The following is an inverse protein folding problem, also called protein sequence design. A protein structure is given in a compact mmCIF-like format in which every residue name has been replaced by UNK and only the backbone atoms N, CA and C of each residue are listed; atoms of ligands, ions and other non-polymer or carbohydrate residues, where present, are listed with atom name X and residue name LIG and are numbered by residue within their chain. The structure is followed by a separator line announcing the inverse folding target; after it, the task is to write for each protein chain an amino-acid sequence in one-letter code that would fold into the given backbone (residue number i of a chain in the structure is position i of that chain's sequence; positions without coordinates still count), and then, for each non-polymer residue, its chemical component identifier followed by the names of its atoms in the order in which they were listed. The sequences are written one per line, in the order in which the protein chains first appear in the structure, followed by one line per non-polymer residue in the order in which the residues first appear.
data_IF_079207386864
#
_entry.id   IF_079207386864
#
_cell.length_a   1.000
_cell.length_b   1.000
_cell.length_c   1.000
_cell.angle_alpha   90.00
_cell.angle_beta   90.00
_cell.angle_gamma   90.00
#
_symmetry.space_group_name_H-M   'P 1'
#
loop_
_entity.id
_entity.type
_entity.pdbx_description
1 polymer ?
#
# COMPACT_ATOMS: atom_id res chain seq x y z
N UNK A 1 -5.65 -13.24 18.82
CA UNK A 1 -4.46 -12.13 18.13
C UNK A 1 -4.29 -10.90 18.71
N UNK A 2 -2.95 -10.64 19.17
CA UNK A 2 -2.54 -9.50 19.78
C UNK A 2 -2.26 -8.51 18.48
N UNK A 3 -2.88 -7.46 18.30
CA UNK A 3 -2.49 -6.29 17.65
C UNK A 3 -1.68 -5.51 18.25
N UNK A 4 -0.19 -4.81 17.93
CA UNK A 4 0.17 -4.13 17.95
C UNK A 4 -0.07 -2.92 17.17
N UNK A 5 -0.54 -2.10 18.08
CA UNK A 5 -0.77 -0.65 17.18
C UNK A 5 0.69 0.25 17.72
N UNK A 6 1.81 0.63 16.84
CA UNK A 6 2.56 1.46 17.31
C UNK A 6 2.04 2.47 16.62
N UNK A 7 2.32 3.83 17.02
CA UNK A 7 1.77 5.24 16.60
C UNK A 7 2.99 5.85 16.93
N UNK A 8 3.93 6.61 16.00
CA UNK A 8 5.06 7.36 16.27
C UNK A 8 5.07 9.04 15.63
N UNK A 9 5.42 9.74 16.10
CA UNK A 9 5.05 11.00 15.79
C UNK A 9 5.70 10.84 14.04
N UNK A 10 4.88 11.15 13.05
CA UNK A 10 5.53 11.26 11.88
C UNK A 10 5.02 9.37 11.12
N UNK A 11 4.94 8.58 12.17
CA UNK A 11 4.41 7.39 11.59
C UNK A 11 3.45 6.47 12.26
N UNK A 12 2.37 6.31 11.03
CA UNK A 12 1.10 5.85 12.27
C UNK A 12 1.17 4.21 11.50
N UNK A 13 1.46 3.48 12.56
CA UNK A 13 1.42 2.00 11.93
C UNK A 13 1.09 1.46 12.62
N UNK A 14 -0.39 2.02 12.74
CA UNK A 14 -1.72 1.35 13.74
C UNK A 14 -2.03 0.47 12.53
N UNK A 15 -2.20 -0.70 12.62
CA UNK A 15 -2.98 -1.74 12.41
C UNK A 15 -1.96 -2.64 11.24
N UNK A 16 -0.61 -2.49 11.36
CA UNK A 16 0.21 -2.60 10.10
C UNK A 16 1.22 -3.81 11.23
N UNK A 17 0.86 -4.30 12.17
CA UNK A 17 1.43 -5.55 12.53
C UNK A 17 0.48 -6.71 13.00
N UNK A 18 0.48 -8.17 12.30
CA UNK A 18 -0.29 -9.05 12.59
C UNK A 18 -0.04 -9.73 12.71
N UNK A 19 -0.58 -11.07 13.55
CA UNK A 19 -0.11 -12.76 13.49
C UNK A 19 0.63 -12.86 14.88
N UNK A 20 1.68 -14.02 14.51
CA UNK A 20 2.16 -15.06 15.57
C UNK A 20 4.12 -14.91 14.65
N UNK A 21 4.95 -13.85 16.05
CA UNK A 21 6.34 -14.53 15.56
C UNK A 21 6.91 -15.48 15.21
N UNK A 22 6.11 -16.98 15.64
CA UNK A 22 6.65 -18.12 15.35
C UNK A 22 6.75 -18.66 14.09
N UNK A 23 5.26 -17.84 13.30
CA UNK A 23 5.12 -18.07 12.05
C UNK A 23 5.69 -17.53 10.90
N UNK A 24 5.56 -17.95 9.48
CA UNK A 24 5.91 -17.40 8.55
C UNK A 24 6.19 -15.62 8.55
N UNK A 25 7.20 -15.34 8.36
CA UNK A 25 7.24 -13.78 8.40
C UNK A 25 6.78 -13.48 6.95
N UNK A 26 6.07 -12.41 6.93
CA UNK A 26 5.71 -11.87 5.92
C UNK A 26 5.87 -10.55 5.77
N UNK A 27 6.85 -9.92 4.78
CA UNK A 27 6.50 -7.93 4.86
C UNK A 27 6.25 -7.60 3.78
N UNK A 28 4.58 -7.14 3.89
CA UNK A 28 4.92 -6.24 2.69
C UNK A 28 3.73 -4.76 2.13
N UNK A 29 4.12 -4.79 0.89
CA UNK A 29 3.61 -3.27 0.86
C UNK A 29 2.31 -3.16 1.21
N UNK A 30 2.03 -1.52 2.50
CA UNK A 30 1.65 -0.81 2.99
C UNK A 30 -0.37 -0.79 2.38
N UNK A 31 0.03 -0.90 0.77
CA UNK A 31 -1.26 -0.01 0.20
C UNK A 31 -2.43 -1.34 0.36
N UNK A 32 -2.34 -3.02 0.58
CA UNK A 32 -2.91 -3.42 1.03
C UNK A 32 -3.62 -4.17 2.56
N UNK A 33 -3.39 -3.10 3.65
CA UNK A 33 -3.14 -3.45 4.84
C UNK A 33 -4.84 -3.54 5.26
N UNK A 34 -5.39 -3.58 4.84
CA UNK A 34 -7.36 -3.80 4.92
C UNK A 34 -7.79 -5.30 4.67
N UNK A 35 -6.47 -6.23 3.81
CA UNK A 35 -7.11 -7.11 3.11
C UNK A 35 -6.54 -8.09 3.92
N UNK A 36 -5.75 -7.97 5.06
CA UNK A 36 -4.86 -8.43 5.73
C UNK A 36 -5.19 -9.31 7.25
N UNK A 37 -6.51 -8.37 7.54
CA UNK A 37 -7.21 -9.49 8.41
C UNK A 37 -7.74 -11.06 8.04
N UNK A 38 -8.07 -10.44 6.64
CA UNK A 38 -9.02 -12.03 6.23
C UNK A 38 -8.22 -12.55 5.57
N UNK A 39 -7.12 -12.37 5.11
CA UNK A 39 -5.74 -13.13 4.08
C UNK A 39 -5.56 -13.94 5.53
N UNK A 40 -4.84 -13.32 7.13
CA UNK A 40 -4.69 -13.75 8.21
C UNK A 40 -5.59 -14.70 8.42
N UNK A 41 -6.55 -14.61 8.50
CA UNK A 41 -8.14 -15.78 8.78
C UNK A 41 -7.75 -17.06 8.20
N UNK A 42 -7.92 -16.58 6.62
CA UNK A 42 -7.78 -17.61 5.90
C UNK A 42 -6.90 -18.35 5.58
N UNK A 43 -5.23 -17.67 6.12
CA UNK A 43 -3.90 -18.85 6.20
C UNK A 43 -4.24 -20.04 7.48
N UNK A 44 -4.61 -18.74 8.28
CA UNK A 44 -4.59 -19.68 10.10
C UNK A 44 -5.22 -20.56 9.38
N UNK A 45 -6.83 -21.17 8.98
CA UNK A 45 -7.98 -21.76 9.02
C UNK A 45 -6.96 -22.69 7.66
N UNK A 46 -5.85 -22.43 7.07
CA UNK A 46 -5.03 -23.60 6.08
C UNK A 46 -3.62 -24.60 6.81
N UNK A 47 -3.56 -24.05 8.15
CA UNK A 47 -2.82 -24.46 8.72
C UNK A 47 -1.55 -23.39 9.02
N UNK A 48 -1.59 -22.87 8.21
CA UNK A 48 -0.13 -21.60 8.05
C UNK A 48 0.26 -20.44 9.21
N UNK A 49 0.55 -20.71 10.30
CA UNK A 49 1.14 -19.25 11.42
C UNK A 49 1.84 -18.57 10.61
N UNK A 50 0.99 -16.96 10.51
CA UNK A 50 1.95 -15.83 10.04
C UNK A 50 2.41 -15.03 10.88
N UNK A 51 3.37 -14.00 10.61
CA UNK A 51 3.49 -12.83 11.40
C UNK A 51 3.62 -11.92 9.83
N UNK A 52 2.85 -10.90 9.94
CA UNK A 52 2.88 -9.93 8.81
C UNK A 52 2.38 -8.47 9.23
N UNK A 53 3.78 -7.68 8.47
CA UNK A 53 3.64 -6.76 8.12
C UNK A 53 3.41 -5.62 7.27
N UNK A 54 2.81 -4.74 7.00
CA UNK A 54 2.38 -3.96 5.76
C UNK A 54 3.12 -2.04 6.49
N UNK A 55 3.91 -2.29 5.03
CA UNK A 55 4.61 -0.88 5.55
C UNK A 55 5.24 -0.17 4.45
N UNK A 56 5.33 0.88 4.47
CA UNK A 56 5.95 1.38 2.81
C UNK A 56 6.97 0.38 2.29
N UNK A 57 6.48 0.61 0.56
CA UNK A 57 7.44 -0.06 -0.30
C UNK A 57 9.01 -0.24 0.15
N UNK A 58 9.54 0.74 0.22
CA UNK A 58 10.91 1.36 0.66
C UNK A 58 11.47 0.47 2.09
N UNK A 59 10.84 0.42 2.72
CA UNK A 59 10.89 -0.46 3.91
C UNK A 59 10.81 -1.78 3.90
N UNK A 60 9.91 -2.27 3.44
CA UNK A 60 10.03 -3.53 2.71
C UNK A 60 10.80 -4.00 2.39
N UNK A 61 11.52 -3.27 1.17
CA UNK A 61 12.92 -3.63 0.63
C UNK A 61 14.31 -3.62 1.30
N UNK A 62 14.08 -2.60 2.61
CA UNK A 62 15.13 -3.06 3.50
C UNK A 62 15.54 -3.93 4.27
N UNK A 63 14.31 -4.08 4.39
CA UNK A 63 13.44 -6.05 5.23
C UNK A 63 13.83 -7.22 4.42
N UNK A 64 13.90 -6.62 3.24
CA UNK A 64 13.80 -7.94 1.92
C UNK A 64 15.75 -7.89 1.92
N UNK A 65 16.48 -6.83 2.62
CA UNK A 65 17.91 -6.98 2.95
C UNK A 65 18.65 -7.49 3.42
N UNK A 66 17.66 -7.88 4.92
CA UNK A 66 18.14 -7.79 5.81
C UNK A 66 18.03 -7.01 6.99
N UNK A 67 17.45 -5.66 6.71
CA UNK A 67 17.95 -4.74 7.85
C UNK A 67 16.15 -4.90 8.65
N UNK A 68 16.53 -4.76 9.71
CA UNK A 68 15.87 -4.70 10.99
C UNK A 68 14.97 -2.96 10.61
N UNK A 69 13.73 -3.39 10.98
CA UNK A 69 12.15 -2.32 11.27
C UNK A 69 12.37 -1.88 12.66
N UNK A 70 12.65 -0.63 12.46
CA UNK A 70 13.12 0.28 13.74
C UNK A 70 12.05 1.61 13.94
N UNK A 71 11.38 1.97 14.65
CA UNK A 71 10.47 2.03 15.16
C UNK A 71 10.38 2.67 17.00
N UNK A 72 11.36 3.80 16.92
CA UNK A 72 11.49 4.46 17.79
C UNK A 72 12.70 3.52 18.78
N UNK A 73 12.50 3.22 19.67
CA UNK A 73 13.05 2.02 20.63
C UNK A 73 13.07 0.74 19.80
N UNK A 74 11.96 0.35 19.66
CA UNK A 74 11.41 -0.68 18.96
C UNK A 74 12.17 -1.34 18.02
N UNK A 75 12.73 -2.64 18.39
CA UNK A 75 13.23 -2.92 17.15
C UNK A 75 12.79 -4.30 16.48
N UNK A 76 12.08 -4.44 15.27
CA UNK A 76 11.87 -5.74 14.76
C UNK A 76 12.79 -6.04 13.88
N UNK A 77 13.27 -7.57 14.11
CA UNK A 77 14.77 -7.99 13.39
C UNK A 77 14.29 -9.65 12.58
N UNK A 78 12.83 -9.86 12.79
CA UNK A 78 12.42 -10.90 12.30
C UNK A 78 12.51 -11.23 10.83
N UNK A 79 13.21 -11.68 9.96
CA UNK A 79 14.07 -11.86 8.40
C UNK A 79 12.11 -12.33 8.24
N UNK A 80 11.91 -11.30 6.88
CA UNK A 80 10.94 -11.79 6.37
C UNK A 80 11.10 -12.95 4.92
N UNK A 81 10.52 -14.09 5.22
CA UNK A 81 10.47 -15.11 4.01
C UNK A 81 9.96 -15.09 3.21
N UNK A 82 8.85 -14.07 3.08
CA UNK A 82 7.82 -13.55 1.93
C UNK A 82 7.86 -12.39 1.48
N UNK A 83 8.07 -11.34 0.80
CA UNK A 83 7.74 -10.32 0.67
C UNK A 83 6.92 -9.95 -0.46
N UNK A 84 6.33 -8.62 -0.55
CA UNK A 84 5.34 -7.61 -1.34
C UNK A 84 5.66 -6.87 -2.21
N UNK A 85 6.38 -6.56 -2.99
CA UNK A 85 6.72 -5.15 -3.36
C UNK A 85 6.16 -4.76 -5.16
N UNK A 86 5.96 -4.15 -5.32
CA UNK A 86 6.06 -3.59 -6.90
C UNK A 86 7.17 -3.84 -7.35
N UNK A 87 6.79 -5.11 -9.21
CA UNK A 87 7.76 -5.65 -9.79
C UNK A 87 9.38 -5.26 -9.72
N UNK A 88 9.12 -3.87 -10.06
CA UNK A 88 10.35 -3.22 -10.82
C UNK A 88 10.94 -2.58 -8.95
N UNK A 89 10.79 -2.50 -8.16
CA UNK A 89 11.24 -2.64 -6.87
C UNK A 89 12.05 -4.13 -6.43
N UNK A 90 11.45 -5.13 -7.21
CA UNK A 90 12.28 -6.39 -7.13
C UNK A 90 13.69 -6.33 -7.34
N UNK A 91 13.93 -5.56 -8.54
CA UNK A 91 15.18 -5.27 -9.27
C UNK A 91 16.09 -5.31 -7.74
N UNK A 92 17.22 -5.86 -8.06
CA UNK A 92 18.48 -6.07 -6.88
C UNK A 92 18.61 -6.89 -5.78
N UNK A 93 17.11 -7.55 -5.70
CA UNK A 93 17.23 -8.32 -4.22
C UNK A 93 17.34 -9.71 -5.12
N UNK A 94 18.27 -10.81 -4.21
CA UNK A 94 18.10 -12.20 -4.20
C UNK A 94 16.98 -12.82 -4.20
N UNK A 95 16.07 -12.95 -4.64
CA UNK A 95 14.98 -13.63 -4.66
C UNK A 95 15.06 -15.13 -5.03
N UNK A 96 14.14 -16.01 -4.75
CA UNK A 96 14.14 -17.22 -5.46
C UNK A 96 12.89 -17.62 -7.07
N UNK A 97 11.87 -16.89 -6.40
CA UNK A 97 10.76 -17.06 -7.23
C UNK A 97 9.77 -15.74 -6.88
N UNK A 98 9.52 -15.20 -7.59
CA UNK A 98 8.17 -14.02 -7.36
C UNK A 98 6.69 -14.17 -8.83
N UNK A 99 5.79 -13.77 -8.19
CA UNK A 99 4.47 -13.49 -8.90
C UNK A 99 3.66 -12.42 -8.89
N UNK A 100 3.22 -11.70 -9.85
CA UNK A 100 2.25 -10.38 -9.74
C UNK A 100 0.87 -11.21 -9.27
N UNK A 101 0.33 -10.36 -8.69
CA UNK A 101 -0.97 -10.97 -7.80
C UNK A 101 -2.12 -10.18 -7.61
N UNK A 102 -1.80 -8.82 -7.82
CA UNK A 102 -2.31 -7.53 -7.58
C UNK A 102 -2.35 -7.01 -8.82
N UNK A 103 -3.34 -5.50 -9.21
CA UNK A 103 -3.22 -4.84 -9.73
C UNK A 103 -4.20 -3.79 -9.53
N UNK A 104 -3.86 -2.17 -9.19
CA UNK A 104 -4.53 -1.41 -8.88
C UNK A 104 -4.43 -0.09 -9.53
N UNK A 105 -5.84 0.56 -10.12
CA UNK A 105 -5.89 1.99 -10.45
C UNK A 105 -5.71 3.16 -9.58
N UNK A 106 -5.51 4.52 -9.96
CA UNK A 106 -5.64 5.63 -9.21
C UNK A 106 -7.21 6.05 -9.34
N UNK A 107 -7.75 6.72 -7.91
CA UNK A 107 -8.82 7.20 -8.27
C UNK A 107 -8.47 8.68 -7.48
N UNK A 108 -9.66 9.15 -7.54
CA UNK A 108 -10.17 10.60 -6.99
C UNK A 108 -11.29 10.71 -5.81
N UNK A 109 -10.81 10.46 -4.88
CA UNK A 109 -11.99 10.76 -4.10
C UNK A 109 -12.64 11.90 -3.59
N UNK A 110 -13.58 11.98 -3.48
CA UNK A 110 -14.48 13.69 -3.22
C UNK A 110 -15.57 13.38 -2.26
N UNK A 111 -15.87 14.90 -1.63
CA UNK A 111 -16.87 14.93 -0.40
C UNK A 111 -18.06 15.51 -1.48
N UNK A 112 -18.10 16.81 -1.36
CA UNK A 112 -19.22 17.71 -1.35
C UNK A 112 -18.92 18.62 -3.11
N UNK A 113 -17.67 18.64 -3.90
CA UNK A 113 -17.55 19.51 -4.99
C UNK A 113 -17.06 18.03 -6.15
N UNK A 114 -18.38 17.47 -6.72
CA UNK A 114 -17.69 17.00 -7.86
C UNK A 114 -16.56 17.31 -8.81
N UNK A 115 -15.36 16.15 -9.12
CA UNK A 115 -14.24 16.51 -9.55
C UNK A 115 -14.53 15.32 -10.94
N UNK A 116 -14.00 15.79 -12.05
CA UNK A 116 -14.74 14.84 -13.09
C UNK A 116 -13.09 14.12 -13.48
N UNK A 117 -12.32 14.80 -13.35
CA UNK A 117 -10.90 14.23 -13.81
C UNK A 117 -9.75 15.16 -12.91
N UNK A 118 -8.43 14.37 -13.82
CA UNK A 118 -7.47 14.70 -12.90
C UNK A 118 -6.68 15.94 -13.00
N UNK A 119 -7.23 16.78 -13.85
CA UNK A 119 -7.06 18.25 -14.37
C UNK A 119 -7.88 19.45 -13.30
N UNK A 120 -9.07 18.29 -13.19
CA UNK A 120 -9.63 19.02 -11.98
C UNK A 120 -9.21 19.78 -10.79
N UNK A 121 -8.31 18.50 -10.02
CA UNK A 121 -7.99 18.55 -9.22
C UNK A 121 -7.33 19.92 -8.71
N UNK A 122 -6.71 20.87 -9.79
CA UNK A 122 -5.88 22.32 -9.69
C UNK A 122 -7.39 23.50 -9.32
N UNK A 123 -8.52 22.79 -9.54
CA UNK A 123 -9.59 24.22 -9.40
C UNK A 123 -10.43 23.71 -7.99
N UNK A 124 -9.35 22.90 -6.93
CA UNK A 124 -10.61 22.56 -5.88
C UNK A 124 -9.64 22.66 -4.71
N UNK A 125 -9.69 21.99 -3.30
CA UNK A 125 -8.53 22.15 -2.27
C UNK A 125 -8.64 20.81 -2.34
N UNK A 126 -7.05 20.33 -2.86
CA UNK A 126 -7.01 18.76 -3.00
C UNK A 126 -5.46 18.08 -2.10
N UNK A 127 -5.62 17.00 -1.41
CA UNK A 127 -4.39 16.00 -1.18
C UNK A 127 -3.74 15.37 -2.41
N UNK A 128 -2.67 14.99 -3.05
CA UNK A 128 -2.59 14.28 -3.34
C UNK A 128 -1.44 13.20 -2.54
N UNK A 129 -0.33 11.95 -2.40
CA UNK A 129 0.63 11.11 -2.25
C UNK A 129 1.57 12.05 -2.57
N UNK A 130 2.63 11.76 -1.59
CA UNK A 130 3.97 12.08 -1.98
C UNK A 130 4.69 11.62 -2.97
N UNK A 131 5.56 12.27 -3.77
CA UNK A 131 5.86 11.72 -5.03
C UNK A 131 7.28 10.59 -4.26
N UNK A 132 7.93 11.22 -3.29
CA UNK A 132 9.15 11.20 -3.41
C UNK A 132 8.76 10.02 -2.25
N UNK A 133 7.97 9.42 -1.15
CA UNK A 133 8.02 8.75 -0.25
C UNK A 133 7.02 7.54 -0.78
N UNK A 134 6.12 7.77 -1.80
CA UNK A 134 4.82 6.90 -2.27
C UNK A 134 5.01 6.47 -3.79
N UNK A 135 4.98 5.41 -3.87
CA UNK A 135 4.58 4.76 -5.23
C UNK A 135 3.28 5.38 -5.88
N UNK A 136 2.18 5.63 -5.19
CA UNK A 136 0.78 5.86 -5.99
C UNK A 136 1.81 7.28 -5.90
N UNK A 137 1.70 8.34 -5.62
CA UNK A 137 2.66 9.59 -5.70
C UNK A 137 3.36 9.43 -6.69
N UNK A 138 4.44 9.25 -7.32
CA UNK A 138 5.33 9.06 -8.07
C UNK A 138 4.32 8.76 -9.75
N UNK A 139 3.58 7.61 -9.31
CA UNK A 139 2.45 7.02 -10.50
C UNK A 139 1.23 8.29 -10.89
N UNK A 140 0.88 9.30 -10.24
CA UNK A 140 0.37 10.77 -10.20
C UNK A 140 0.69 11.06 -10.60
N UNK A 141 1.57 11.85 -10.19
CA UNK A 141 2.72 12.86 -10.71
C UNK A 141 3.13 12.47 -12.41
N UNK A 142 3.35 11.00 -13.01
CA UNK A 142 3.85 10.74 -13.89
C UNK A 142 2.32 11.12 -15.02
N UNK A 143 1.49 10.74 -14.34
CA UNK A 143 0.06 10.78 -15.01
C UNK A 143 -0.16 12.74 -14.92
N UNK A 144 -0.06 13.17 -14.15
CA UNK A 144 -0.68 14.65 -14.13
C UNK A 144 0.75 15.14 -15.57
N UNK A 145 1.66 15.40 -14.97
CA UNK A 145 2.37 15.40 -16.05
C UNK A 145 2.44 15.14 -17.81
N UNK A 146 1.85 14.02 -18.04
CA UNK A 146 1.33 13.21 -19.10
C UNK A 146 0.19 14.02 -19.65
N UNK A 147 -0.74 14.15 -18.72
CA UNK A 147 -2.26 14.32 -19.37
C UNK A 147 -2.87 15.89 -19.00
N UNK A 148 -2.32 16.29 -18.24
CA UNK A 148 -2.80 18.02 -17.29
C UNK A 148 -1.92 18.78 -17.44
N UNK A 149 -0.42 18.75 -17.66
CA UNK A 149 0.47 19.77 -17.39
C UNK A 149 1.93 19.50 -16.34
N UNK A 150 2.18 20.46 -15.84
CA UNK A 150 3.59 20.40 -15.22
C UNK A 150 3.23 20.16 -13.79
N UNK A 151 3.50 19.27 -13.38
CA UNK A 151 3.05 18.83 -11.37
C UNK A 151 3.65 20.07 -10.85
N UNK A 152 4.60 20.67 -10.98
CA UNK A 152 5.08 21.28 -10.14
C UNK A 152 4.45 22.84 -10.08
N UNK A 153 4.07 22.69 -11.27
CA UNK A 153 2.86 24.10 -11.22
C UNK A 153 1.74 23.88 -10.34
N UNK A 154 0.83 22.46 -10.08
CA UNK A 154 0.10 21.91 -9.61
C UNK A 154 0.25 22.03 -8.20
N UNK A 155 1.59 21.34 -7.42
CA UNK A 155 1.72 21.23 -6.06
C UNK A 155 2.39 22.99 -5.73
N UNK A 156 2.20 23.94 -6.69
CA UNK A 156 2.77 25.52 -5.96
C UNK A 156 1.92 26.25 -5.95
N UNK A 157 0.41 25.56 -5.97
CA UNK A 157 -0.77 26.28 -5.85
C UNK A 157 -1.20 25.72 -4.01
N UNK A 158 -1.26 26.87 -3.08
CA UNK A 158 -1.82 27.27 -2.14
C UNK A 158 -3.05 26.32 -1.64
N UNK A 159 -3.73 25.70 -2.87
CA UNK A 159 -4.54 24.76 -2.18
C UNK A 159 -4.29 22.89 -2.66
N UNK A 160 -3.40 22.91 -2.63
CA UNK A 160 -2.97 21.12 -2.99
C UNK A 160 -1.91 20.99 -1.63
N UNK A 161 -2.24 19.73 -1.11
CA UNK A 161 -1.72 19.34 0.23
C UNK A 161 -0.81 18.33 -0.03
N UNK A 162 0.60 18.30 -0.20
CA UNK A 162 1.04 16.63 -0.31
C UNK A 162 0.93 16.10 1.07
N UNK A 163 0.90 14.33 0.59
CA UNK A 163 0.92 14.15 2.07
C UNK A 163 2.09 13.83 2.73
N UNK A 164 2.14 13.85 3.94
CA UNK A 164 3.49 13.91 4.72
C UNK A 164 3.99 12.62 5.44
N UNK A 165 2.97 12.13 5.88
CA UNK A 165 3.23 10.81 6.41
C UNK A 165 2.85 9.27 5.53
N UNK A 166 1.68 9.53 4.90
CA UNK A 166 1.48 8.46 3.97
C UNK A 166 -0.03 8.86 3.37
N UNK A 167 -0.77 8.32 2.13
CA UNK A 167 -1.90 8.98 1.63
C UNK A 167 -3.56 8.02 2.90
N UNK A 168 -2.83 7.42 3.50
CA UNK A 168 -4.17 7.19 4.60
C UNK A 168 -4.27 8.67 5.28
N UNK A 169 -3.20 9.87 5.05
CA UNK A 169 -4.40 10.95 5.67
C UNK A 169 -5.59 11.76 4.98
N UNK A 170 -5.35 11.45 4.02
CA UNK A 170 -6.49 11.44 2.72
C UNK A 170 -7.83 11.31 3.40
N UNK A 171 -8.10 9.83 3.96
CA UNK A 171 -9.73 10.16 4.56
C UNK A 171 -10.31 11.44 5.48
N UNK A 172 -9.17 11.51 6.48
CA UNK A 172 -9.02 12.30 7.99
C UNK A 172 -9.27 13.70 7.60
N UNK A 173 -8.39 14.36 6.31
CA UNK A 173 -8.56 15.99 5.66
C UNK A 173 -9.88 15.63 5.48
N UNK A 174 -10.51 14.98 4.51
CA UNK A 174 -11.53 14.65 4.01
C UNK A 174 -12.91 14.97 5.02
N UNK A 175 -12.87 14.02 5.44
CA UNK A 175 -13.70 14.15 6.43
C UNK A 175 -13.92 15.15 7.78
N UNK A 176 -12.91 15.94 8.06
CA UNK A 176 -12.74 17.11 8.44
C UNK A 176 -12.94 18.58 7.82
N UNK A 177 -13.27 18.37 6.38
CA UNK A 177 -13.23 19.12 5.32
C UNK A 177 -12.08 20.07 4.99
N UNK A 178 -10.73 19.65 5.20
CA UNK A 178 -9.59 20.33 5.20
C UNK A 178 -9.27 20.44 3.76
N UNK A 179 -9.44 19.63 3.19
CA UNK A 179 -9.93 18.99 1.45
C UNK A 179 -11.46 18.60 0.92
N UNK A 180 -11.15 19.22 -0.35
CA UNK A 180 -12.36 18.20 -1.23
C UNK A 180 -12.37 17.23 -2.13
N UNK A 181 -10.79 17.22 -2.10
CA UNK A 181 -10.78 15.53 -3.18
C UNK A 181 -9.46 15.22 -2.79
N UNK A 182 -9.11 14.04 -3.17
CA UNK A 182 -8.04 13.39 -2.49
C UNK A 182 -7.16 12.45 -3.72
N UNK A 183 -6.55 12.35 -4.13
CA UNK A 183 -5.93 10.68 -4.76
C UNK A 183 -5.45 9.49 -3.85
N UNK A 184 -5.98 8.44 -4.00
CA UNK A 184 -5.61 7.38 -3.66
C UNK A 184 -5.92 6.13 -4.16
N UNK A 185 -5.57 4.83 -4.28
CA UNK A 185 -5.88 3.58 -4.93
C UNK A 185 -7.48 3.71 -5.14
N UNK A 186 -7.90 3.02 -5.94
CA UNK A 186 -9.52 2.57 -6.27
C UNK A 186 -9.56 1.78 -5.52
N UNK A 187 -9.02 0.49 -4.54
CA UNK A 187 -9.48 -0.61 -3.70
C UNK A 187 -9.77 0.33 -2.40
N UNK A 188 -9.05 1.12 -1.88
CA UNK A 188 -8.95 2.10 -0.88
C UNK A 188 -10.60 3.32 -0.65
N UNK A 189 -10.41 3.49 -2.36
CA UNK A 189 -11.67 4.44 -2.29
C UNK A 189 -13.16 3.79 -2.22
N UNK A 190 -12.86 2.33 -2.56
CA UNK A 190 -13.98 1.24 -2.08
C UNK A 190 -14.35 0.84 -0.57
N UNK A 191 -12.88 0.75 -0.24
CA UNK A 191 -12.96 0.40 1.09
C UNK A 191 -13.38 1.49 2.51
N UNK A 192 -13.03 2.85 2.13
CA UNK A 192 -13.45 3.91 2.77
C UNK A 192 -14.69 4.24 2.73
N UNK A 193 -15.70 4.04 1.64
CA UNK A 193 -17.10 4.37 0.69
C UNK A 193 -16.82 5.35 0.64
N UNK A 194 -16.13 6.59 0.03
CA UNK A 194 -16.10 7.68 -0.71
C UNK A 194 -16.74 7.74 -1.75
N UNK A 195 -17.21 8.76 -2.10
CA UNK A 195 -17.15 9.26 -3.70
C UNK A 195 -16.19 9.15 -4.36
N UNK A 196 -16.06 8.51 -5.71
CA UNK A 196 -15.23 7.99 -6.04
C UNK A 196 -15.07 8.27 -8.17
N UNK A 197 -13.99 8.37 -8.39
CA UNK A 197 -13.80 8.39 -9.70
C UNK A 197 -12.99 7.81 -10.05
N UNK A 198 -12.62 7.27 -11.78
CA UNK A 198 -11.52 6.49 -11.75
C UNK A 198 -11.17 7.16 -13.48
N UNK A 199 -10.82 8.24 -13.63
CA UNK A 199 -10.61 8.48 -15.14
C UNK A 199 -10.20 8.17 -15.92
N UNK A 200 -10.51 7.80 -16.83
CA UNK A 200 -10.33 7.13 -18.09
C UNK A 200 -9.10 6.55 -18.86
N UNK A 201 -8.35 7.92 -18.34
CA UNK A 201 -6.66 8.02 -18.58
C UNK A 201 -5.95 7.86 -16.91
N UNK A 202 -5.23 6.69 -17.29
CA UNK A 202 -4.64 6.19 -15.93
C UNK A 202 -3.68 5.63 -15.58
N UNK A 203 -3.39 5.35 -14.47
CA UNK A 203 -1.80 4.47 -14.27
C UNK A 203 -2.20 3.21 -13.14
N UNK A 204 -1.58 1.87 -13.92
CA UNK A 204 -1.87 1.21 -13.18
C UNK A 204 -0.95 0.68 -11.67
N UNK A 205 -0.99 0.35 -10.66
CA UNK A 205 0.26 0.00 -9.65
C UNK A 205 -0.16 -1.80 -9.86
N UNK A 206 1.39 -2.39 -9.72
CA UNK A 206 1.14 -3.79 -9.66
C UNK A 206 1.92 -4.34 -8.06
N UNK A 207 1.65 -5.11 -7.66
CA UNK A 207 2.84 -5.83 -6.84
C UNK A 207 2.67 -6.93 -7.14
N UNK A 208 3.76 -7.71 -6.79
CA UNK A 208 4.38 -9.03 -6.42
C UNK A 208 4.59 -10.07 -5.70
N UNK A 209 4.43 -10.70 -5.29
CA UNK A 209 4.84 -11.56 -3.87
C UNK A 209 6.20 -12.51 -4.29
N UNK A 210 7.38 -12.10 -3.69
CA UNK A 210 8.61 -12.72 -3.72
C UNK A 210 9.03 -13.53 -2.53
N UNK A 211 9.49 -14.86 -2.93
CA UNK A 211 9.97 -15.48 -1.85
C UNK A 211 11.63 -15.59 -1.99
N UNK A 212 12.26 -15.39 -0.67
CA UNK A 212 13.57 -15.05 -0.25
C UNK A 212 14.06 -16.12 -0.10
N UNK A 213 15.64 -16.36 -0.54
CA UNK A 213 16.23 -17.40 -0.62
C UNK A 213 16.29 -18.36 0.34
N UNK A 214 16.08 -17.67 1.87
CA UNK A 214 16.29 -18.35 3.33
C UNK A 214 14.78 -18.43 3.53
N UNK A 215 14.13 -18.67 2.47
CA UNK A 215 12.64 -19.36 2.93
C UNK A 215 12.49 -20.40 3.31
N UNK A 216 11.79 -21.05 4.62
CA UNK A 216 11.76 -22.40 5.31
C UNK A 216 10.59 -23.09 4.20
N UNK A 217 10.57 -24.77 4.04
CA UNK A 217 9.81 -25.09 3.76
C UNK A 217 7.90 -24.33 4.03
N UNK A 218 7.97 -24.03 5.23
CA UNK A 218 6.64 -23.64 5.36
C UNK A 218 6.31 -22.51 4.91
N UNK A 219 7.37 -21.89 4.57
CA UNK A 219 7.32 -20.46 3.61
C UNK A 219 6.89 -20.82 2.23
N UNK A 220 7.71 -21.63 1.64
CA UNK A 220 7.91 -22.33 0.39
C UNK A 220 6.01 -23.06 0.05
N UNK A 221 5.48 -23.90 1.21
CA UNK A 221 4.29 -24.15 0.78
C UNK A 221 2.89 -22.72 0.76
N UNK A 222 3.04 -22.14 1.96
CA UNK A 222 2.27 -20.97 2.33
C UNK A 222 2.79 -19.89 0.82
N UNK A 223 4.02 -20.22 0.08
CA UNK A 223 4.10 -19.47 -1.09
C UNK A 223 2.98 -19.58 -2.33
N UNK A 224 3.13 -20.76 -2.20
CA UNK A 224 2.28 -22.67 -3.06
C UNK A 224 0.93 -21.41 -2.75
N UNK A 225 0.55 -21.43 -1.62
CA UNK A 225 -1.28 -21.34 -1.35
C UNK A 225 -1.47 -19.90 -1.67
N UNK A 226 -0.20 -18.85 -1.54
CA UNK A 226 -0.40 -17.09 -1.95
C UNK A 226 -1.34 -17.30 -3.66
N UNK A 227 -0.50 -18.39 -4.48
CA UNK A 227 -0.78 -18.17 -5.83
C UNK A 227 -2.78 -18.97 -5.97
N UNK A 228 -3.29 -19.38 -4.92
CA UNK A 228 -4.35 -20.06 -4.59
C UNK A 228 -6.25 -19.00 -5.38
N UNK A 229 -6.90 -19.53 -5.75
CA UNK A 229 -7.77 -18.92 -6.74
C UNK A 229 -8.79 -18.49 -5.21
N UNK A 230 -8.18 -18.82 -4.04
CA UNK A 230 -9.00 -18.49 -3.18
C UNK A 230 -8.49 -17.42 -2.47
N UNK A 231 -7.04 -17.58 -2.35
CA UNK A 231 -6.46 -15.76 -2.06
C UNK A 231 -6.59 -14.83 -2.93
N UNK A 232 -6.90 -15.25 -4.21
CA UNK A 232 -7.35 -14.11 -5.30
C UNK A 232 -8.19 -13.53 -5.21
N UNK A 233 -9.65 -14.41 -4.91
CA UNK A 233 -10.90 -13.85 -4.34
C UNK A 233 -10.77 -12.86 -3.27
N UNK A 234 -10.11 -13.03 -2.35
CA UNK A 234 -9.66 -12.09 -1.00
C UNK A 234 -9.07 -11.13 -1.10
N UNK A 235 -8.97 -10.69 -2.66
CA UNK A 235 -7.99 -9.45 -3.27
C UNK A 235 -9.59 -8.75 -4.03
N UNK A 236 -10.21 -9.90 -4.47
CA UNK A 236 -10.72 -9.49 -5.67
C UNK A 236 -12.18 -8.77 -5.51
N UNK A 237 -11.96 -8.86 -3.44
CA UNK A 237 -13.21 -8.34 -3.12
C UNK A 237 -13.21 -6.67 -3.11
N UNK A 238 -11.87 -6.53 -2.96
CA UNK A 238 -11.89 -4.66 -3.16
C UNK A 238 -11.37 -3.89 -4.32
N UNK A 239 -11.25 -4.78 -5.40
CA UNK A 239 -11.50 -4.15 -6.54
C UNK A 239 -10.65 -5.09 -7.88
#
# INVERSE_FOLDING_TARGET
MSAVDITLPGFNIMHDVRGNTSGVVMSLAGNQWFVIDELTRYLNNRGFEVYIETIPPGLVKERAMGRALRVGDLVINLRPEIVSLPPQMLSGLNIVESFDYVENELAIVYTNKAVNDWCDLSKVRAAIPNPVTEGIGALFRDLYNEYCGDYLNLVSKGSIYITKIHHREIPELLNHGIIDAGVVWTTEAKYWRFNYITPKVNKVGRLAFALMPWASEKAKELFKELQSNEVKKIYEKYG
#
